data_IF_702800753346
#
_entry.id   IF_702800753346
#
_cell.length_a   1.000
_cell.length_b   1.000
_cell.length_c   1.000
_cell.angle_alpha   90.00
_cell.angle_beta   90.00
_cell.angle_gamma   90.00
#
_symmetry.space_group_name_H-M   'P 1'
#
loop_
_entity.id
_entity.type
_entity.pdbx_description
1 polymer ?
#
# COMPACT_ATOMS: atom_id res chain seq x y z
N UNK A 1 24.72 20.77 -0.82
CA UNK A 1 25.38 19.95 0.01
C UNK A 1 24.61 19.38 1.19
N UNK A 2 24.72 20.26 1.95
CA UNK A 2 24.32 20.38 3.29
C UNK A 2 22.77 20.13 3.36
N UNK A 3 22.03 20.62 2.39
CA UNK A 3 20.58 20.71 2.82
C UNK A 3 19.47 19.50 2.62
N UNK A 4 20.69 18.58 1.41
CA UNK A 4 20.48 17.18 0.90
C UNK A 4 20.40 16.12 2.04
N UNK A 5 21.84 16.44 3.08
CA UNK A 5 22.26 15.09 4.15
C UNK A 5 21.42 15.65 5.23
N UNK A 6 20.64 17.23 5.36
CA UNK A 6 20.05 17.79 6.73
C UNK A 6 18.79 16.87 6.52
N UNK A 7 18.00 16.60 5.26
CA UNK A 7 16.49 16.09 4.41
C UNK A 7 16.81 14.79 4.51
N UNK A 8 17.86 14.15 4.33
CA UNK A 8 18.42 12.65 4.50
C UNK A 8 18.24 12.08 5.84
N UNK A 9 18.58 13.23 6.92
CA UNK A 9 19.00 12.47 8.42
C UNK A 9 17.36 12.34 8.71
N UNK A 10 16.13 13.29 8.83
CA UNK A 10 15.22 13.92 9.01
C UNK A 10 14.49 12.36 8.43
N UNK A 11 14.53 12.32 7.20
CA UNK A 11 13.69 10.96 7.06
C UNK A 11 14.37 9.92 7.65
N UNK A 12 15.70 9.60 7.79
CA UNK A 12 16.34 8.69 8.47
C UNK A 12 15.64 8.11 9.66
N UNK A 13 15.58 9.06 10.53
CA UNK A 13 15.32 9.74 11.72
C UNK A 13 14.08 9.52 12.13
N UNK A 14 12.99 9.98 11.11
CA UNK A 14 11.78 9.54 10.45
C UNK A 14 11.26 8.26 10.53
N UNK A 15 11.49 7.42 9.91
CA UNK A 15 11.53 6.38 9.60
C UNK A 15 11.86 5.62 10.50
N UNK A 16 13.11 5.67 11.17
CA UNK A 16 13.34 5.10 12.64
C UNK A 16 12.69 5.37 13.99
N UNK A 17 12.09 6.06 13.70
CA UNK A 17 11.01 6.59 14.78
C UNK A 17 10.05 5.84 14.55
N UNK A 18 9.35 5.90 13.08
CA UNK A 18 8.17 5.18 12.97
C UNK A 18 7.97 3.67 13.02
N UNK A 19 9.36 2.88 12.65
CA UNK A 19 9.83 1.33 12.80
C UNK A 19 9.95 0.82 14.26
N UNK A 20 10.37 2.12 14.96
CA UNK A 20 10.90 1.81 16.39
C UNK A 20 9.21 1.84 17.30
N UNK A 21 8.40 2.72 17.03
CA UNK A 21 6.83 3.01 17.53
C UNK A 21 6.00 1.79 17.06
N UNK A 22 6.03 1.44 15.88
CA UNK A 22 5.60 0.15 15.07
C UNK A 22 5.95 -0.66 15.94
N UNK A 23 7.13 -1.36 16.35
CA UNK A 23 7.74 -2.56 16.89
C UNK A 23 7.02 -2.76 17.97
N UNK A 24 7.27 -1.80 18.99
CA UNK A 24 6.46 -1.72 20.66
C UNK A 24 5.19 -1.40 20.37
N UNK A 25 4.53 -0.58 19.53
CA UNK A 25 3.13 -0.94 19.51
C UNK A 25 2.47 -2.79 19.09
N UNK A 26 2.86 -3.28 18.20
CA UNK A 26 2.80 -4.91 17.86
C UNK A 26 3.34 -5.91 18.98
N UNK A 27 4.48 -4.96 20.34
CA UNK A 27 4.73 -5.85 20.94
C UNK A 27 4.33 -6.45 22.55
N UNK A 28 3.84 -4.81 22.66
CA UNK A 28 2.59 -4.42 23.76
C UNK A 28 1.44 -4.73 23.75
N UNK A 29 0.92 -5.26 22.65
CA UNK A 29 -0.70 -5.59 22.19
C UNK A 29 -0.67 -6.83 23.15
N UNK A 30 -1.59 -6.29 24.17
CA UNK A 30 -2.25 -7.79 24.93
C UNK A 30 -2.28 -9.04 24.03
N UNK A 31 -1.57 -10.17 24.23
CA UNK A 31 -1.36 -11.14 23.25
C UNK A 31 -0.22 -11.62 23.08
N UNK A 32 0.03 -12.97 23.24
CA UNK A 32 1.00 -13.06 22.40
C UNK A 32 0.78 -13.04 20.57
N UNK A 33 1.28 -12.70 19.42
CA UNK A 33 1.42 -12.49 18.45
C UNK A 33 1.15 -14.16 18.04
N UNK A 34 1.76 -14.77 18.81
CA UNK A 34 1.50 -16.36 18.51
C UNK A 34 0.46 -16.95 18.60
N UNK A 35 -0.50 -16.22 19.76
CA UNK A 35 -1.43 -17.21 20.30
C UNK A 35 -2.60 -17.02 18.67
N UNK A 36 -2.17 -16.60 17.39
CA UNK A 36 -3.11 -17.02 16.55
C UNK A 36 -2.47 -17.98 15.55
N UNK A 37 -1.58 -17.96 16.38
CA UNK A 37 -0.72 -19.68 15.70
C UNK A 37 -0.82 -20.83 16.73
N UNK A 38 -1.12 -20.89 17.77
CA UNK A 38 -0.97 -21.77 19.03
C UNK A 38 -2.30 -22.45 18.60
N UNK A 39 -2.65 -23.60 17.75
CA UNK A 39 -3.19 -24.08 17.36
C UNK A 39 -3.63 -24.88 18.88
N UNK A 40 -4.99 -24.94 19.80
CA UNK A 40 -4.74 -25.89 20.70
C UNK A 40 -4.23 -26.89 20.36
N UNK A 41 -3.83 -27.74 19.65
CA UNK A 41 -3.19 -28.73 19.07
C UNK A 41 -1.33 -28.93 19.16
N UNK A 42 -0.56 -27.90 19.11
CA UNK A 42 0.64 -28.00 19.40
C UNK A 42 1.26 -27.97 20.95
N UNK A 43 1.76 -28.69 21.11
CA UNK A 43 2.66 -29.64 22.24
C UNK A 43 3.46 -28.54 23.20
N UNK A 44 4.45 -28.64 23.97
CA UNK A 44 5.16 -27.61 25.23
C UNK A 44 6.55 -27.21 23.76
N UNK A 45 6.72 -28.33 23.17
CA UNK A 45 8.55 -28.08 22.81
C UNK A 45 7.91 -27.65 21.51
N UNK A 46 6.78 -27.74 20.53
CA UNK A 46 6.80 -27.43 19.57
C UNK A 46 5.99 -25.74 19.55
N UNK A 47 5.77 -25.13 20.66
CA UNK A 47 5.45 -23.61 20.80
C UNK A 47 6.91 -23.29 20.81
N UNK A 48 7.54 -23.73 22.05
CA UNK A 48 9.16 -23.47 22.18
C UNK A 48 9.67 -23.13 21.08
N UNK A 49 9.85 -24.17 20.03
CA UNK A 49 10.66 -24.04 19.29
C UNK A 49 10.21 -22.95 17.67
N UNK A 50 8.71 -22.33 17.97
CA UNK A 50 8.37 -21.42 17.19
C UNK A 50 8.71 -20.45 18.10
N UNK A 51 8.66 -19.52 19.10
CA UNK A 51 9.27 -18.68 19.93
C UNK A 51 10.33 -18.33 19.66
N UNK A 52 11.29 -19.51 19.44
CA UNK A 52 12.88 -19.76 19.07
C UNK A 52 13.03 -18.90 18.02
N UNK A 53 12.35 -19.55 17.01
CA UNK A 53 12.15 -19.31 15.51
C UNK A 53 11.67 -18.11 15.38
N UNK A 54 11.39 -17.18 16.12
CA UNK A 54 10.82 -15.94 15.97
C UNK A 54 11.50 -15.07 16.57
N UNK A 55 12.00 -15.62 17.39
CA UNK A 55 13.29 -14.55 18.48
C UNK A 55 12.31 -14.22 19.66
N UNK A 56 11.31 -14.86 19.87
CA UNK A 56 10.29 -13.98 20.81
C UNK A 56 10.80 -14.54 22.09
N UNK A 57 11.63 -15.33 22.42
CA UNK A 57 12.29 -16.30 23.73
C UNK A 57 13.06 -14.82 24.25
N UNK A 58 13.72 -13.71 23.48
CA UNK A 58 14.62 -13.01 23.82
C UNK A 58 14.29 -11.42 24.70
N UNK A 59 14.83 -11.23 25.29
CA UNK A 59 14.35 -9.65 26.11
C UNK A 59 14.29 -8.68 24.88
N UNK A 60 13.28 -7.96 25.49
CA UNK A 60 12.62 -7.15 24.19
C UNK A 60 13.49 -6.27 23.41
N UNK A 61 14.66 -5.63 24.08
CA UNK A 61 15.93 -4.88 23.72
C UNK A 61 16.75 -5.64 22.73
N UNK A 62 16.57 -6.85 22.60
CA UNK A 62 17.43 -7.87 21.89
C UNK A 62 16.40 -8.29 20.77
N UNK A 63 15.31 -8.24 20.64
CA UNK A 63 14.43 -8.63 19.75
C UNK A 63 14.42 -7.17 19.26
N UNK A 64 14.37 -6.25 19.48
CA UNK A 64 14.02 -5.15 18.36
C UNK A 64 15.37 -4.70 17.78
N UNK A 65 16.58 -4.98 18.27
CA UNK A 65 18.16 -5.02 17.41
C UNK A 65 17.96 -5.40 16.68
N UNK A 66 17.61 -7.34 16.93
CA UNK A 66 17.49 -7.84 15.26
C UNK A 66 16.56 -7.67 14.36
N UNK A 67 15.36 -7.34 14.97
CA UNK A 67 14.33 -6.42 14.16
C UNK A 67 15.08 -5.46 13.09
N UNK A 68 16.10 -4.29 13.96
CA UNK A 68 16.17 -3.66 13.07
C UNK A 68 17.39 -4.20 11.85
N UNK A 69 18.29 -4.68 12.92
CA UNK A 69 19.57 -5.62 11.82
C UNK A 69 18.27 -6.74 10.43
N UNK A 70 17.54 -7.13 10.74
CA UNK A 70 16.94 -7.50 9.81
C UNK A 70 16.13 -6.97 9.02
N UNK A 71 15.70 -5.98 8.85
CA UNK A 71 15.11 -4.69 8.16
C UNK A 71 16.15 -4.64 6.95
N UNK A 72 17.66 -4.14 7.65
CA UNK A 72 18.81 -3.47 6.78
C UNK A 72 19.18 -4.75 5.69
N UNK A 73 19.11 -6.25 6.35
CA UNK A 73 19.05 -7.33 5.61
C UNK A 73 18.35 -8.01 4.59
N UNK A 74 16.96 -7.44 4.71
CA UNK A 74 15.70 -7.05 3.82
C UNK A 74 14.80 -8.40 4.46
N UNK A 75 15.45 -9.07 5.70
CA UNK A 75 14.84 -10.54 6.38
C UNK A 75 13.40 -9.91 7.07
N UNK A 76 12.94 -9.46 6.83
CA UNK A 76 11.50 -9.03 6.71
C UNK A 76 10.53 -9.98 7.87
N UNK A 77 11.18 -11.39 8.27
CA UNK A 77 10.42 -12.78 8.50
C UNK A 77 8.98 -13.33 8.01
N UNK A 78 8.27 -13.99 8.77
CA UNK A 78 7.20 -14.82 8.35
C UNK A 78 5.86 -13.82 8.33
N UNK A 79 4.27 -13.57 7.23
CA UNK A 79 3.77 -13.45 7.36
C UNK A 79 2.99 -14.24 8.69
N UNK A 80 2.40 -13.78 9.83
CA UNK A 80 1.46 -14.57 10.41
C UNK A 80 0.02 -14.65 9.47
N UNK A 81 -0.50 -13.90 8.97
CA UNK A 81 -1.30 -13.96 8.11
C UNK A 81 -1.37 -15.10 6.99
N UNK A 82 0.04 -14.99 6.24
CA UNK A 82 -0.36 -16.07 4.66
C UNK A 82 0.81 -17.01 4.96
N UNK A 83 1.73 -17.28 6.45
CA UNK A 83 2.90 -18.16 6.92
C UNK A 83 3.53 -18.08 5.40
N UNK A 84 4.04 -16.89 4.73
CA UNK A 84 4.71 -17.17 3.56
C UNK A 84 5.98 -15.88 4.04
N UNK A 85 7.17 -15.71 3.66
CA UNK A 85 7.91 -14.17 3.67
C UNK A 85 7.11 -13.44 3.41
N UNK A 86 7.83 -12.27 4.26
CA UNK A 86 6.72 -11.08 4.06
C UNK A 86 7.53 -10.33 2.69
N UNK A 87 8.88 -10.52 2.65
CA UNK A 87 9.49 -10.19 1.51
C UNK A 87 9.11 -10.51 -0.34
N UNK A 88 8.78 -11.94 -0.30
CA UNK A 88 8.21 -12.74 -1.27
C UNK A 88 6.75 -11.87 -1.91
N UNK A 89 5.92 -11.76 -0.46
CA UNK A 89 4.41 -10.51 -0.59
C UNK A 89 4.70 -9.55 -0.93
N UNK A 90 5.28 -9.12 -0.50
CA UNK A 90 5.79 -7.42 -0.99
C UNK A 90 5.99 -7.20 -2.38
N UNK A 91 7.13 -8.09 -3.04
CA UNK A 91 7.54 -8.25 -4.08
C UNK A 91 6.17 -8.28 -4.97
N UNK A 92 5.09 -9.50 -4.70
CA UNK A 92 4.33 -9.62 -5.62
C UNK A 92 3.09 -8.43 -5.57
N UNK A 93 3.51 -7.75 -4.38
CA UNK A 93 2.07 -6.55 -4.58
C UNK A 93 2.54 -5.67 -5.24
N UNK A 94 3.91 -5.08 -5.28
CA UNK A 94 4.71 -3.76 -4.88
C UNK A 94 4.36 -3.25 -6.99
N UNK A 95 5.03 -4.27 -7.80
CA UNK A 95 4.60 -4.17 -8.93
C UNK A 95 3.22 -3.38 -9.28
N UNK A 96 1.91 -3.87 -8.89
CA UNK A 96 0.80 -3.51 -9.17
C UNK A 96 0.36 -2.00 -8.33
N UNK A 97 0.95 -2.04 -7.20
CA UNK A 97 1.10 -0.38 -6.78
C UNK A 97 1.86 0.69 -7.10
N UNK A 98 2.86 0.41 -7.19
CA UNK A 98 3.97 1.40 -8.31
C UNK A 98 2.86 1.30 -10.04
N UNK A 99 2.29 0.58 -10.44
CA UNK A 99 1.79 0.77 -12.14
C UNK A 99 0.76 1.77 -11.66
N UNK A 100 -0.53 1.42 -10.80
CA UNK A 100 -1.38 2.30 -10.20
C UNK A 100 -0.60 3.60 -9.88
N UNK A 101 -0.24 3.98 -8.87
CA UNK A 101 0.57 5.22 -8.46
C UNK A 101 1.32 5.85 -9.75
N UNK A 102 2.22 5.33 -10.39
CA UNK A 102 2.62 6.19 -11.55
C UNK A 102 1.60 6.24 -12.60
N UNK A 103 0.67 5.26 -13.13
CA UNK A 103 -0.59 5.55 -14.00
C UNK A 103 -1.23 6.87 -13.56
N UNK A 104 -1.63 7.08 -12.20
CA UNK A 104 -2.74 7.90 -11.83
C UNK A 104 -2.21 9.39 -11.60
N UNK A 105 -0.40 9.27 -11.43
CA UNK A 105 -0.21 10.27 -11.10
C UNK A 105 0.60 10.93 -12.81
N UNK A 106 0.71 10.43 -13.59
CA UNK A 106 0.77 10.71 -15.49
C UNK A 106 -0.58 11.17 -15.36
N UNK A 107 -1.28 10.28 -15.26
CA UNK A 107 -3.00 10.72 -16.02
C UNK A 107 -2.96 11.82 -15.38
N UNK A 108 -2.98 12.26 -13.94
CA UNK A 108 -3.48 13.12 -13.08
C UNK A 108 -2.55 14.68 -13.53
N UNK A 109 -1.26 14.81 -13.67
CA UNK A 109 -0.52 15.51 -14.22
C UNK A 109 -1.14 16.04 -15.57
N UNK A 110 -1.05 15.03 -16.43
CA UNK A 110 -1.33 15.33 -17.95
C UNK A 110 -2.79 15.98 -17.82
N UNK A 111 -3.74 15.80 -17.27
CA UNK A 111 -5.02 16.64 -17.46
C UNK A 111 -5.21 17.44 -16.24
N UNK A 112 -4.37 17.45 -15.33
CA UNK A 112 -4.35 18.75 -14.19
C UNK A 112 -3.90 19.78 -15.01
N UNK A 113 -2.46 19.53 -15.31
CA UNK A 113 -2.00 20.66 -16.30
C UNK A 113 -3.14 21.50 -17.04
N UNK A 114 -3.38 20.76 -18.45
CA UNK A 114 -3.77 20.70 -19.34
C UNK A 114 -5.29 21.33 -18.98
N UNK A 115 -5.85 21.47 -18.00
CA UNK A 115 -7.39 21.55 -18.06
C UNK A 115 -6.80 22.94 -16.99
N UNK A 116 -5.92 22.92 -16.21
CA UNK A 116 -5.49 24.00 -15.36
C UNK A 116 -5.57 25.32 -16.09
N UNK A 117 -4.61 25.11 -17.63
CA UNK A 117 -3.76 25.65 -18.44
C UNK A 117 -5.07 26.54 -19.24
N UNK A 118 -6.04 25.38 -19.46
CA UNK A 118 -7.30 26.01 -19.96
C UNK A 118 -8.09 26.75 -19.93
N UNK A 119 -8.07 26.44 -18.38
CA UNK A 119 -8.66 27.48 -17.10
C UNK A 119 -8.45 28.75 -16.75
N UNK A 120 -7.04 28.65 -16.67
CA UNK A 120 -6.56 30.16 -16.70
C UNK A 120 -6.68 30.87 -17.89
N UNK A 121 -6.91 30.48 -19.44
CA UNK A 121 -6.74 31.25 -20.41
C UNK A 121 -8.20 31.56 -20.57
N UNK A 122 -9.24 30.85 -19.85
CA UNK A 122 -10.71 31.84 -19.83
C UNK A 122 -11.23 32.33 -18.49
N UNK A 123 -9.98 32.61 -17.65
CA UNK A 123 -9.75 33.54 -17.08
C UNK A 123 -11.47 34.49 -16.91
N UNK A 124 -11.87 35.00 -15.89
CA UNK A 124 -13.10 36.19 -16.14
C UNK A 124 -13.99 35.64 -17.01
N UNK A 125 -14.26 34.43 -17.20
CA UNK A 125 -15.39 34.10 -17.93
C UNK A 125 -16.22 33.11 -17.01
N UNK A 126 -17.44 32.35 -17.88
CA UNK A 126 -18.51 32.18 -16.42
C UNK A 126 -18.33 30.80 -16.25
N UNK A 127 -17.59 29.70 -17.38
CA UNK A 127 -16.68 28.64 -17.86
C UNK A 127 -15.68 28.30 -16.22
N UNK A 128 -14.76 29.34 -15.40
CA UNK A 128 -14.24 29.59 -14.38
C UNK A 128 -14.57 29.62 -13.58
N UNK A 129 -15.82 30.81 -13.61
CA UNK A 129 -16.88 30.50 -12.19
C UNK A 129 -17.51 29.30 -11.53
N UNK A 130 -17.66 28.56 -12.51
CA UNK A 130 -18.35 27.19 -12.36
C UNK A 130 -17.22 26.31 -12.26
N UNK A 131 -16.45 26.46 -12.58
CA UNK A 131 -14.74 24.84 -12.85
C UNK A 131 -14.04 25.25 -11.28
N UNK A 132 -14.01 26.25 -10.84
CA UNK A 132 -13.31 26.48 -9.79
C UNK A 132 -13.90 25.87 -8.76
N UNK A 133 -14.88 26.87 -8.24
CA UNK A 133 -15.80 26.04 -7.12
C UNK A 133 -16.28 24.41 -7.32
N UNK A 134 -16.33 23.78 -8.02
CA UNK A 134 -16.68 22.41 -8.68
C UNK A 134 -15.37 21.69 -8.22
N UNK A 135 -14.25 22.30 -9.30
CA UNK A 135 -12.95 21.75 -8.36
C UNK A 135 -12.77 21.20 -7.09
N UNK A 136 -12.89 22.11 -6.20
CA UNK A 136 -12.81 22.89 -5.20
C UNK A 136 -13.65 21.99 -4.18
N UNK A 137 -15.08 21.74 -4.31
CA UNK A 137 -16.27 20.86 -3.84
C UNK A 137 -15.51 19.53 -3.97
N UNK A 138 -15.05 18.91 -5.10
CA UNK A 138 -14.49 17.41 -5.49
C UNK A 138 -13.25 17.49 -4.43
N UNK A 139 -12.29 18.29 -3.94
CA UNK A 139 -11.33 18.39 -3.23
C UNK A 139 -11.86 18.19 -1.98
N UNK A 140 -13.67 18.76 -1.43
CA UNK A 140 -13.61 18.95 -0.36
C UNK A 140 -14.46 17.63 0.22
N UNK A 141 -14.79 16.38 -0.85
CA UNK A 141 -15.36 15.37 -0.76
C UNK A 141 -14.38 14.48 -0.21
N UNK A 142 -14.19 13.32 0.81
CA UNK A 142 -13.47 12.28 0.99
C UNK A 142 -12.77 11.27 0.04
N UNK A 143 -11.61 11.23 -0.27
CA UNK A 143 -11.45 10.52 -1.92
C UNK A 143 -12.18 8.87 -1.19
N UNK A 144 -12.11 8.47 -0.58
CA UNK A 144 -12.76 6.91 -0.06
C UNK A 144 -14.29 6.93 -1.09
N UNK A 145 -15.06 8.04 -0.58
CA UNK A 145 -15.81 8.52 -0.38
C UNK A 145 -16.45 8.43 -1.94
N UNK A 146 -15.77 9.46 -2.64
CA UNK A 146 -15.96 9.30 -4.40
C UNK A 146 -15.49 7.87 -4.75
N UNK A 147 -14.47 7.37 -4.19
CA UNK A 147 -14.15 6.04 -5.06
C UNK A 147 -15.41 4.76 -4.95
N UNK A 148 -16.03 4.85 -3.67
CA UNK A 148 -17.26 3.76 -3.28
C UNK A 148 -17.92 4.15 -4.33
N UNK A 149 -18.84 5.78 -4.60
CA UNK A 149 -19.61 5.96 -5.38
C UNK A 149 -19.71 5.49 -7.00
N UNK A 150 -18.16 5.64 -7.06
CA UNK A 150 -17.64 5.81 -8.43
C UNK A 150 -18.09 3.96 -8.96
N UNK A 151 -17.34 2.99 -7.65
CA UNK A 151 -17.09 1.74 -7.56
C UNK A 151 -18.85 1.16 -7.88
N UNK A 152 -19.91 1.88 -7.15
CA UNK A 152 -21.20 1.61 -7.09
C UNK A 152 -22.14 1.93 -8.76
N UNK A 153 -21.73 2.69 -8.87
CA UNK A 153 -22.40 3.23 -10.38
C UNK A 153 -21.92 1.92 -11.40
N UNK A 154 -20.25 2.50 -11.74
CA UNK A 154 -19.21 2.23 -12.86
C UNK A 154 -19.10 0.66 -12.71
N UNK A 155 -19.04 -0.30 -11.46
CA UNK A 155 -18.67 -1.45 -11.41
C UNK A 155 -20.05 -2.21 -10.85
N UNK A 156 -20.82 -2.04 -9.71
CA UNK A 156 -22.00 -2.67 -9.71
C UNK A 156 -23.19 -2.70 -10.07
N UNK A 157 -23.40 -1.20 -10.47
CA UNK A 157 -24.64 -0.99 -11.22
C UNK A 157 -24.97 -0.88 -12.82
N UNK A 158 -23.55 -0.54 -13.58
CA UNK A 158 -23.34 -0.42 -14.95
C UNK A 158 -22.73 -1.67 -15.81
N UNK A 159 -21.46 -1.93 -14.36
CA UNK A 159 -20.72 -3.67 -14.86
C UNK A 159 -20.04 -3.08 -16.23
N UNK A 160 -19.44 -2.05 -15.86
CA UNK A 160 -18.55 -1.31 -16.93
C UNK A 160 -17.32 -1.57 -16.31
N UNK A 161 -17.15 -1.90 -15.12
CA UNK A 161 -14.83 -2.27 -14.75
C UNK A 161 -15.87 -3.40 -13.57
N UNK A 162 -14.47 -3.62 -13.17
CA UNK A 162 -14.14 -5.02 -12.50
C UNK A 162 -14.14 -4.05 -10.98
N UNK A 163 -14.92 -4.72 -10.07
CA UNK A 163 -15.22 -4.28 -8.45
C UNK A 163 -13.54 -4.40 -8.13
N UNK A 164 -12.93 -4.82 -8.40
CA UNK A 164 -11.52 -4.89 -7.12
C UNK A 164 -10.95 -5.94 -8.15
N UNK A 165 -9.42 -6.38 -7.50
CA UNK A 165 -8.51 -6.82 -7.97
C UNK A 165 -7.32 -6.49 -9.31
N UNK A 166 -6.55 -6.93 -8.90
CA UNK A 166 -5.05 -6.59 -10.46
C UNK A 166 -5.24 -7.44 -11.66
N UNK A 167 -6.21 -8.22 -11.51
CA UNK A 167 -6.53 -9.68 -13.09
C UNK A 167 -8.10 -10.06 -12.63
N UNK A 168 -8.65 -10.40 -13.58
CA UNK A 168 -9.34 -11.53 -13.44
C UNK A 168 -9.10 -12.98 -13.27
N UNK A 169 -9.87 -13.35 -12.08
CA UNK A 169 -9.55 -15.03 -11.70
C UNK A 169 -9.74 -15.87 -12.85
N UNK A 170 -8.14 -17.16 -12.70
CA UNK A 170 -8.36 -17.50 -13.33
C UNK A 170 -7.52 -17.28 -14.64
N UNK A 171 -6.99 -16.55 -15.03
CA UNK A 171 -5.88 -15.65 -15.78
C UNK A 171 -4.72 -16.50 -15.19
N UNK A 172 -3.93 -16.68 -16.07
CA UNK A 172 -2.53 -17.36 -16.05
C UNK A 172 -1.75 -16.61 -17.01
N UNK A 173 -0.72 -15.35 -16.60
CA UNK A 173 0.32 -14.84 -17.12
C UNK A 173 1.62 -15.54 -17.14
N UNK A 174 1.85 -15.54 -18.23
CA UNK A 174 3.37 -16.13 -18.45
C UNK A 174 4.82 -15.12 -17.68
N UNK A 175 4.52 -14.15 -18.02
CA UNK A 175 5.45 -12.59 -17.23
C UNK A 175 4.49 -11.62 -16.80
N UNK A 176 5.19 -11.13 -15.89
CA UNK A 176 4.74 -9.53 -15.07
C UNK A 176 4.12 -8.60 -16.25
N UNK A 177 5.16 -8.68 -17.40
CA UNK A 177 5.00 -7.46 -18.71
C UNK A 177 3.85 -8.12 -19.26
N UNK A 178 3.73 -9.39 -19.63
CA UNK A 178 2.53 -9.82 -20.25
C UNK A 178 1.12 -9.62 -19.79
N UNK A 179 1.09 -9.30 -17.93
CA UNK A 179 0.13 -8.91 -17.75
C UNK A 179 -0.12 -7.88 -17.51
N UNK A 180 0.93 -6.93 -17.26
CA UNK A 180 0.55 -5.67 -17.20
C UNK A 180 0.18 -4.83 -18.45
N UNK A 181 0.27 -5.17 -19.69
CA UNK A 181 0.03 -4.81 -21.11
C UNK A 181 -1.04 -5.09 -21.56
N UNK A 182 -2.23 -6.63 -20.95
CA UNK A 182 -2.94 -7.13 -21.06
C UNK A 182 -4.13 -5.93 -20.86
N UNK A 183 -5.28 -6.36 -21.53
CA UNK A 183 -6.58 -5.80 -21.56
C UNK A 183 -7.42 -6.01 -20.36
N UNK A 184 -6.73 -7.27 -19.88
CA UNK A 184 -8.16 -7.55 -18.58
C UNK A 184 -7.23 -6.55 -17.36
N UNK A 185 -6.04 -6.13 -17.31
CA UNK A 185 -5.70 -5.36 -16.36
C UNK A 185 -5.55 -4.00 -16.67
N UNK A 186 -5.61 -3.48 -17.33
CA UNK A 186 -5.72 -2.29 -17.75
C UNK A 186 -7.43 -2.11 -17.22
N UNK A 187 -8.13 -2.81 -17.52
CA UNK A 187 -9.25 -2.71 -16.93
C UNK A 187 -9.96 -2.69 -15.63
N UNK A 188 -8.82 -3.46 -14.97
CA UNK A 188 -8.80 -3.32 -13.75
C UNK A 188 -7.98 -1.70 -13.28
N UNK A 189 -7.16 -1.79 -13.52
CA UNK A 189 -6.58 -0.19 -13.28
C UNK A 189 -7.12 0.90 -13.42
N UNK A 190 -8.45 1.34 -14.10
CA UNK A 190 -9.08 2.31 -14.68
C UNK A 190 -10.08 2.59 -13.16
N UNK A 191 -10.67 1.58 -12.26
CA UNK A 191 -11.24 1.98 -11.38
C UNK A 191 -10.46 2.61 -9.75
N UNK A 192 -9.54 1.89 -9.46
CA UNK A 192 -8.91 2.06 -8.18
C UNK A 192 -8.29 3.37 -7.84
#
# INVERSE_FOLDING_TARGET
MKLVLERFAHNALALLAVTTILFFMFRLMPGTPLAAFINENLNADQQQAMLEQFGLDKPMWMQYFIYLGNLFTGEMGLSFFQRRPVTTILLEVLPNSIVLTLTSLIIAYIFGVLAGAWLAWRRGTWIERVAVPAVLATRAAPEFWIGMVLLALLSFNAGWFPSGGASSPGLAYNSIWQRMLSWDYLHHLALP
#
